data_IF_602784044680
#
_entry.id   IF_602784044680
#
_cell.length_a   1.000
_cell.length_b   1.000
_cell.length_c   1.000
_cell.angle_alpha   90.00
_cell.angle_beta   90.00
_cell.angle_gamma   90.00
#
_symmetry.space_group_name_H-M   'P 1'
#
loop_
_entity.id
_entity.type
_entity.pdbx_description
1 polymer ?
#
# COMPACT_ATOMS: atom_id res chain seq x y z
N UNK A 1 -30.52 7.78 48.77
CA UNK A 1 -29.68 6.74 47.77
C UNK A 1 -30.12 6.33 46.20
N UNK A 2 -31.15 7.43 45.58
CA UNK A 2 -31.62 7.52 44.22
C UNK A 2 -30.28 7.80 42.86
N UNK A 3 -29.58 8.61 43.27
CA UNK A 3 -28.67 9.10 42.31
C UNK A 3 -27.69 7.94 41.96
N UNK A 4 -27.41 6.82 42.66
CA UNK A 4 -26.21 5.80 42.11
C UNK A 4 -27.18 5.08 41.16
N UNK A 5 -28.29 5.07 41.04
CA UNK A 5 -28.67 4.12 40.20
C UNK A 5 -28.98 4.40 38.87
N UNK A 6 -28.72 6.12 39.15
CA UNK A 6 -28.86 6.84 37.55
C UNK A 6 -27.70 6.84 36.57
N UNK A 7 -26.49 6.89 37.48
CA UNK A 7 -25.19 6.57 36.78
C UNK A 7 -24.59 5.71 36.61
N UNK A 8 -25.15 4.54 37.31
CA UNK A 8 -24.93 2.54 37.15
C UNK A 8 -25.32 2.54 35.49
N UNK A 9 -26.56 3.20 35.52
CA UNK A 9 -27.15 2.48 33.99
C UNK A 9 -26.56 3.44 33.02
N UNK A 10 -25.90 4.59 32.91
CA UNK A 10 -24.97 5.54 32.38
C UNK A 10 -23.79 5.12 31.78
N UNK A 11 -23.02 4.30 33.00
CA UNK A 11 -21.92 3.33 32.84
C UNK A 11 -22.20 2.28 32.03
N UNK A 12 -23.15 1.58 32.43
CA UNK A 12 -23.29 0.20 31.78
C UNK A 12 -23.72 0.16 30.17
N UNK A 13 -24.55 1.51 29.81
CA UNK A 13 -24.72 2.04 28.41
C UNK A 13 -23.71 2.47 27.47
N UNK A 14 -22.35 3.24 28.57
CA UNK A 14 -21.14 3.42 27.74
C UNK A 14 -20.23 2.05 27.72
N UNK A 15 -20.35 1.10 28.63
CA UNK A 15 -19.58 -0.15 28.43
C UNK A 15 -20.27 -1.01 27.42
N UNK A 16 -22.20 -1.15 27.03
CA UNK A 16 -22.47 -1.65 25.95
C UNK A 16 -21.94 -1.04 24.95
N UNK A 17 -22.03 0.36 24.51
CA UNK A 17 -21.29 1.26 23.35
C UNK A 17 -19.32 0.26 23.19
N UNK A 18 -18.43 0.73 23.98
CA UNK A 18 -17.48 0.09 24.16
C UNK A 18 -17.67 -1.41 23.41
N UNK A 19 -18.55 -2.44 23.76
CA UNK A 19 -18.14 -3.70 23.60
C UNK A 19 -18.23 -3.63 22.05
N UNK A 20 -19.21 -3.29 21.63
CA UNK A 20 -19.53 -3.19 19.85
C UNK A 20 -18.48 -3.04 19.19
N UNK A 21 -17.44 -2.06 20.09
CA UNK A 21 -15.95 -1.62 18.50
C UNK A 21 -14.84 -2.63 18.91
N UNK A 22 -15.33 -3.88 19.23
CA UNK A 22 -14.17 -4.66 19.16
C UNK A 22 -14.37 -6.26 18.09
N UNK A 23 -15.14 -5.54 17.03
CA UNK A 23 -15.29 -6.18 15.79
C UNK A 23 -13.67 -5.61 15.01
N UNK A 24 -12.75 -6.03 15.45
CA UNK A 24 -11.36 -6.29 14.42
C UNK A 24 -11.56 -6.54 13.18
N UNK A 25 -11.55 -5.75 12.27
CA UNK A 25 -11.71 -6.15 11.06
C UNK A 25 -10.29 -7.10 10.83
N UNK A 26 -10.00 -7.98 10.12
CA UNK A 26 -9.56 -9.00 9.68
C UNK A 26 -9.24 -8.27 8.15
N UNK A 27 -7.91 -8.04 8.24
CA UNK A 27 -7.35 -7.55 6.98
C UNK A 27 -6.91 -8.48 6.03
N UNK A 28 -8.33 -9.06 5.33
CA UNK A 28 -8.25 -10.15 4.19
C UNK A 28 -8.76 -9.74 3.15
N UNK A 29 -8.38 -8.42 2.46
CA UNK A 29 -8.36 -8.04 1.35
C UNK A 29 -8.45 -8.66 -0.24
N UNK A 30 -7.46 -9.87 0.13
CA UNK A 30 -7.52 -10.82 -0.81
C UNK A 30 -7.22 -12.04 -0.63
N UNK A 31 -8.22 -13.01 -1.17
CA UNK A 31 -8.52 -13.96 -1.23
C UNK A 31 -8.04 -15.10 -2.43
N UNK A 32 -7.95 -15.87 -2.26
CA UNK A 32 -7.38 -17.09 -3.33
C UNK A 32 -8.34 -18.65 -2.95
N UNK A 33 -9.45 -18.47 -3.89
CA UNK A 33 -9.60 -19.80 -4.30
C UNK A 33 -9.93 -20.56 -5.12
N UNK A 34 -10.19 -22.18 -5.14
CA UNK A 34 -9.92 -22.62 -6.42
C UNK A 34 -11.65 -22.67 -6.94
N UNK A 35 -11.78 -22.28 -8.46
CA UNK A 35 -13.11 -22.10 -9.09
C UNK A 35 -13.21 -23.52 -10.05
N UNK A 36 -14.24 -23.29 -10.82
CA UNK A 36 -14.63 -24.45 -11.53
C UNK A 36 -13.53 -24.49 -12.61
N UNK A 37 -13.59 -26.10 -12.90
CA UNK A 37 -12.77 -26.20 -13.98
C UNK A 37 -10.91 -26.09 -13.60
N UNK A 38 -11.11 -26.49 -12.03
CA UNK A 38 -9.69 -25.95 -11.52
C UNK A 38 -9.10 -24.26 -11.96
N UNK A 39 -9.57 -23.41 -11.99
CA UNK A 39 -9.26 -22.24 -12.30
C UNK A 39 -8.78 -21.43 -11.17
N UNK A 40 -8.07 -21.01 -10.91
CA UNK A 40 -7.92 -20.18 -9.67
C UNK A 40 -8.87 -18.52 -9.80
N UNK A 41 -9.28 -18.50 -8.77
CA UNK A 41 -10.34 -17.48 -8.26
C UNK A 41 -9.33 -16.54 -7.37
N UNK A 42 -9.38 -14.82 -8.03
CA UNK A 42 -8.49 -14.24 -7.26
C UNK A 42 -9.82 -13.38 -6.82
N UNK A 43 -10.34 -12.88 -5.71
CA UNK A 43 -11.05 -12.19 -5.21
C UNK A 43 -9.99 -11.10 -4.45
N UNK A 44 -10.99 -9.86 -4.76
CA UNK A 44 -10.05 -8.70 -3.75
C UNK A 44 -11.15 -7.87 -3.19
N UNK A 45 -11.22 -7.67 -1.91
CA UNK A 45 -12.31 -6.64 -1.62
C UNK A 45 -11.71 -5.35 -1.44
N UNK A 46 -12.24 -4.21 -1.34
CA UNK A 46 -12.32 -2.90 -1.19
C UNK A 46 -11.16 -2.62 -2.38
N UNK A 47 -10.99 -2.68 -3.55
CA UNK A 47 -10.48 -2.06 -4.89
C UNK A 47 -10.76 -0.77 -4.75
N UNK A 48 -10.32 0.16 -5.69
CA UNK A 48 -10.79 1.21 -6.32
C UNK A 48 -10.47 1.40 -8.30
N UNK A 49 -11.39 1.66 -8.59
CA UNK A 49 -11.27 1.91 -9.88
C UNK A 49 -9.80 2.48 -9.72
N UNK A 50 -9.16 2.07 -11.34
CA UNK A 50 -7.64 2.49 -11.62
C UNK A 50 -6.91 1.69 -10.72
N UNK A 51 -7.32 1.13 -9.42
CA UNK A 51 -6.58 0.12 -8.35
C UNK A 51 -5.67 -1.01 -10.11
N UNK A 52 -4.65 -1.44 -9.55
CA UNK A 52 -3.62 -2.00 -10.25
C UNK A 52 -3.06 -3.28 -10.03
N UNK A 53 -3.64 -4.19 -10.60
CA UNK A 53 -3.75 -5.57 -10.54
C UNK A 53 -2.56 -6.38 -11.61
N UNK A 54 -0.95 -6.96 -10.94
CA UNK A 54 -0.42 -7.72 -12.24
C UNK A 54 0.36 -9.00 -11.69
N UNK A 55 -0.07 -9.81 -12.41
CA UNK A 55 1.02 -11.34 -12.11
C UNK A 55 2.24 -10.91 -13.10
N UNK A 56 3.24 -11.33 -12.24
CA UNK A 56 5.13 -11.60 -12.72
C UNK A 56 5.20 -12.32 -12.08
N UNK A 57 6.49 -13.02 -13.00
CA UNK A 57 7.85 -14.06 -12.67
C UNK A 57 8.53 -13.35 -11.35
N UNK A 58 9.61 -14.28 -11.26
CA UNK A 58 10.80 -13.44 -10.57
C UNK A 58 11.77 -12.63 -11.09
N UNK A 59 11.72 -12.34 -12.14
CA UNK A 59 12.62 -11.46 -12.80
C UNK A 59 12.00 -9.99 -12.84
N UNK A 60 10.63 -9.81 -12.41
CA UNK A 60 10.01 -8.70 -12.68
C UNK A 60 8.89 -8.74 -14.22
N UNK A 61 9.20 -9.62 -14.74
CA UNK A 61 8.73 -9.83 -16.10
C UNK A 61 6.76 -9.57 -15.73
N UNK A 62 6.33 -8.84 -16.28
CA UNK A 62 4.44 -8.41 -16.30
C UNK A 62 4.19 -9.35 -17.35
N UNK A 63 3.59 -10.67 -16.96
CA UNK A 63 2.71 -11.66 -17.60
C UNK A 63 1.11 -11.30 -17.43
N UNK A 64 0.73 -10.42 -16.96
CA UNK A 64 -0.57 -10.28 -16.77
C UNK A 64 -0.75 -8.62 -15.93
N UNK A 65 -1.70 -7.70 -16.42
CA UNK A 65 -1.96 -6.13 -16.38
C UNK A 65 -2.91 -5.80 -16.65
N UNK A 66 -3.74 -5.69 -15.50
CA UNK A 66 -5.52 -5.22 -15.43
C UNK A 66 -5.21 -3.49 -14.99
N UNK A 67 -5.49 -2.32 -15.48
CA UNK A 67 -6.67 -1.18 -14.21
C UNK A 67 -7.81 -1.57 -13.74
N UNK A 68 -8.18 -2.03 -12.99
CA UNK A 68 -9.58 -2.62 -11.90
C UNK A 68 -10.18 -1.10 -12.57
N UNK A 69 -11.61 -1.55 -13.07
CA UNK A 69 -12.69 -0.50 -13.55
C UNK A 69 -14.25 -0.46 -12.70
N UNK A 70 -13.52 -1.08 -11.52
CA UNK A 70 -14.72 -1.15 -10.48
C UNK A 70 -14.48 -0.71 -9.13
N UNK A 71 -15.36 -0.20 -7.79
CA UNK A 71 -14.73 -0.13 -6.41
C UNK A 71 -15.68 -1.05 -6.22
N UNK A 72 -14.54 -1.54 -4.72
CA UNK A 72 -15.69 -2.53 -3.62
C UNK A 72 -15.06 -4.24 -4.11
N UNK A 73 -16.14 -5.05 -4.37
CA UNK A 73 -15.26 -6.69 -4.53
C UNK A 73 -15.47 -6.34 -6.18
N UNK A 74 -13.94 -6.98 -6.22
CA UNK A 74 -13.31 -7.56 -7.80
C UNK A 74 -13.25 -9.04 -7.71
N UNK A 75 -13.31 -9.84 -8.81
CA UNK A 75 -13.09 -11.61 -8.74
C UNK A 75 -12.65 -11.59 -10.59
N UNK A 76 -11.70 -12.19 -10.44
CA UNK A 76 -11.60 -12.73 -11.57
C UNK A 76 -11.06 -14.40 -11.69
N UNK A 77 -11.13 -15.48 -12.78
CA UNK A 77 -10.64 -16.58 -12.81
C UNK A 77 -9.16 -16.47 -13.56
N UNK A 78 -8.08 -17.10 -13.48
CA UNK A 78 -6.93 -17.28 -14.15
C UNK A 78 -6.77 -19.21 -14.19
N UNK A 79 -6.33 -19.58 -14.91
CA UNK A 79 -5.64 -20.57 -15.45
C UNK A 79 -3.83 -20.73 -15.91
N UNK A 80 -3.76 -20.57 -14.43
CA UNK A 80 -2.31 -20.92 -13.54
C UNK A 80 -1.42 -21.69 -13.94
N UNK A 81 -1.94 -22.86 -14.28
CA UNK A 81 -1.49 -24.52 -14.71
C UNK A 81 -0.76 -24.29 -15.95
N UNK A 82 -0.65 -23.20 -17.06
CA UNK A 82 -0.49 -23.59 -17.82
C UNK A 82 0.61 -22.37 -18.14
N UNK A 83 1.14 -21.85 -17.04
CA UNK A 83 2.38 -21.07 -16.79
C UNK A 83 3.16 -22.39 -16.84
N UNK A 84 5.18 -21.87 -17.42
CA UNK A 84 5.97 -22.51 -16.77
C UNK A 84 6.51 -22.94 -15.17
N UNK A 85 7.25 -23.76 -14.81
CA UNK A 85 7.60 -24.29 -13.49
C UNK A 85 8.49 -22.99 -13.10
N UNK A 86 8.48 -22.23 -12.06
CA UNK A 86 9.00 -21.12 -11.63
C UNK A 86 8.34 -20.73 -10.50
N UNK A 87 8.63 -19.42 -10.12
CA UNK A 87 7.95 -18.54 -8.76
C UNK A 87 7.35 -17.67 -9.69
N UNK A 88 6.16 -17.13 -8.98
CA UNK A 88 5.58 -15.93 -9.62
C UNK A 88 4.91 -15.33 -8.15
N UNK A 89 4.02 -13.45 -8.39
CA UNK A 89 3.54 -12.78 -7.84
C UNK A 89 2.02 -12.18 -8.02
N UNK A 90 1.39 -12.41 -7.53
CA UNK A 90 0.46 -11.16 -7.43
C UNK A 90 0.88 -10.18 -7.09
N UNK A 91 0.34 -8.80 -7.89
CA UNK A 91 0.61 -8.04 -7.21
C UNK A 91 -0.97 -7.19 -7.33
N UNK A 92 -1.11 -6.28 -5.97
CA UNK A 92 -2.23 -5.44 -5.99
C UNK A 92 -1.88 -4.40 -5.59
N UNK A 93 -1.79 -3.18 -6.55
CA UNK A 93 -1.07 -1.84 -6.36
C UNK A 93 -2.48 -1.06 -6.28
N UNK A 94 -2.54 -0.19 -5.07
CA UNK A 94 -3.35 0.43 -4.54
C UNK A 94 -2.85 2.09 -4.50
N UNK A 95 -4.11 2.82 -3.76
CA UNK A 95 -3.50 4.49 -3.80
C UNK A 95 -2.38 4.50 -2.72
N UNK A 96 -3.03 3.52 -1.58
CA UNK A 96 -1.83 3.67 -0.01
C UNK A 96 -0.79 2.68 0.01
N UNK A 97 -1.57 1.31 -0.75
CA UNK A 97 -0.71 0.15 -0.43
C UNK A 97 -0.40 -0.97 -1.64
N UNK A 98 0.89 -1.55 -1.75
CA UNK A 98 1.50 -2.71 -2.09
C UNK A 98 1.23 -4.00 -1.89
N UNK A 99 0.20 -4.75 -2.10
CA UNK A 99 -0.03 -6.20 -1.47
C UNK A 99 1.12 -7.28 -2.89
N UNK A 100 1.78 -7.79 -2.33
CA UNK A 100 2.03 -9.11 -2.89
C UNK A 100 2.12 -10.42 -1.91
N UNK A 101 1.41 -11.36 -3.38
CA UNK A 101 1.50 -12.76 -3.03
C UNK A 101 1.98 -13.83 -3.41
N UNK A 102 3.01 -14.46 -3.33
CA UNK A 102 4.22 -14.96 -4.19
C UNK A 102 3.53 -16.63 -4.45
N UNK A 103 3.40 -17.47 -5.19
CA UNK A 103 2.72 -18.45 -6.17
C UNK A 103 4.14 -19.12 -6.53
N UNK A 104 4.17 -20.60 -6.52
CA UNK A 104 5.27 -21.22 -7.37
C UNK A 104 3.88 -22.01 -8.53
N UNK A 105 4.48 -22.57 -9.34
CA UNK A 105 3.78 -23.74 -10.59
C UNK A 105 5.15 -24.42 -10.49
N UNK A 106 4.61 -26.09 -10.13
CA UNK A 106 5.45 -27.08 -10.60
C UNK A 106 4.51 -28.54 -11.12
N UNK A 107 4.92 -28.67 -12.13
CA UNK A 107 4.48 -29.33 -12.80
C UNK A 107 3.06 -29.25 -13.21
N UNK A 108 2.40 -28.29 -13.67
CA UNK A 108 0.79 -27.91 -13.48
C UNK A 108 0.32 -27.53 -12.05
N UNK A 109 0.77 -27.56 -10.91
CA UNK A 109 0.12 -27.32 -10.00
C UNK A 109 0.98 -26.24 -9.44
N UNK A 110 0.05 -25.51 -8.64
CA UNK A 110 0.03 -24.13 -7.94
C UNK A 110 -0.12 -23.92 -6.80
N UNK A 111 1.35 -23.70 -6.06
CA UNK A 111 0.61 -23.37 -5.10
C UNK A 111 1.21 -22.09 -4.00
N UNK A 112 0.27 -21.73 -3.29
CA UNK A 112 0.20 -20.27 -2.86
C UNK A 112 0.97 -19.98 -1.90
N UNK A 113 1.57 -18.98 -1.26
CA UNK A 113 2.83 -18.92 -0.69
C UNK A 113 2.36 -17.94 0.50
N UNK A 114 0.93 -17.68 1.05
CA UNK A 114 0.33 -16.81 1.56
C UNK A 114 0.95 -16.03 2.97
N UNK A 115 1.40 -17.02 3.63
CA UNK A 115 2.32 -16.72 5.02
C UNK A 115 3.35 -15.47 4.90
N UNK A 116 4.08 -16.15 3.34
CA UNK A 116 4.83 -14.91 2.97
C UNK A 116 4.33 -13.59 1.88
N UNK A 117 3.07 -13.75 2.43
CA UNK A 117 2.49 -11.81 1.49
C UNK A 117 2.64 -10.99 2.28
N UNK A 118 3.05 -10.01 1.21
CA UNK A 118 3.95 -8.67 1.63
C UNK A 118 3.09 -7.24 1.68
N UNK A 119 3.22 -6.69 2.44
CA UNK A 119 2.26 -5.01 2.38
C UNK A 119 3.47 -3.90 2.25
N UNK A 120 3.52 -3.42 1.35
CA UNK A 120 4.20 -2.36 1.54
C UNK A 120 3.48 -0.91 1.24
N UNK A 121 3.64 -0.09 2.67
CA UNK A 121 2.78 0.77 2.79
C UNK A 121 3.03 2.09 2.05
N UNK A 122 2.71 2.83 0.99
CA UNK A 122 3.29 4.05 0.38
C UNK A 122 3.36 5.26 1.50
N UNK A 123 4.34 5.87 0.76
CA UNK A 123 5.00 7.76 1.39
C UNK A 123 3.77 7.85 0.95
N UNK A 124 3.61 8.91 1.94
CA UNK A 124 2.09 10.07 1.71
C UNK A 124 2.98 11.19 1.93
N UNK A 125 2.31 12.19 1.14
CA UNK A 125 2.74 13.58 1.24
C UNK A 125 1.31 14.73 0.92
N UNK A 126 1.22 15.45 2.06
CA UNK A 126 0.41 16.71 2.56
C UNK A 126 1.10 17.71 2.52
N UNK A 127 0.36 18.86 1.88
CA UNK A 127 1.17 20.16 1.61
C UNK A 127 0.52 21.12 2.16
N UNK A 128 0.66 21.89 3.12
CA UNK A 128 0.14 23.06 3.64
C UNK A 128 0.76 24.48 3.78
N UNK A 129 0.65 25.54 2.66
CA UNK A 129 1.18 26.83 2.84
C UNK A 129 2.87 26.70 2.43
N UNK A 130 4.09 26.64 2.96
CA UNK A 130 4.84 26.05 3.23
C UNK A 130 6.03 24.85 3.62
N UNK A 131 5.23 24.31 4.20
CA UNK A 131 5.14 23.29 4.94
C UNK A 131 4.80 21.84 4.28
N UNK A 132 6.09 21.09 3.61
CA UNK A 132 5.57 19.57 3.45
C UNK A 132 5.48 18.35 4.77
N UNK A 133 4.61 17.79 4.58
CA UNK A 133 4.81 16.94 5.57
C UNK A 133 4.33 15.30 4.81
N UNK A 134 5.37 14.70 5.18
CA UNK A 134 5.62 13.09 5.06
C UNK A 134 5.14 12.11 6.20
N UNK A 135 4.06 10.87 5.77
CA UNK A 135 4.35 9.94 6.64
C UNK A 135 4.25 8.49 5.52
N UNK A 136 4.46 7.69 6.73
CA UNK A 136 4.76 6.11 6.09
C UNK A 136 4.96 5.53 7.61
N UNK A 137 3.94 4.42 7.07
CA UNK A 137 3.84 3.22 8.11
C UNK A 137 5.00 2.22 7.43
N UNK A 138 5.57 1.90 8.86
CA UNK A 138 7.12 0.88 8.45
C UNK A 138 6.78 0.12 9.27
N UNK A 139 5.75 -1.06 8.96
CA UNK A 139 5.20 -1.90 10.71
C UNK A 139 7.10 -2.51 11.36
N UNK A 140 7.92 -2.82 10.29
CA UNK A 140 9.08 -3.93 10.38
C UNK A 140 10.18 -2.69 10.65
N UNK A 141 9.68 -1.58 10.35
CA UNK A 141 11.12 -0.58 10.45
C UNK A 141 11.78 -0.82 9.27
N UNK A 142 10.71 -0.63 8.18
CA UNK A 142 11.86 -0.79 6.71
C UNK A 142 12.09 0.83 6.39
N UNK A 143 13.11 0.96 5.49
CA UNK A 143 14.06 1.84 5.45
C UNK A 143 13.06 3.34 4.42
N UNK A 144 13.33 4.46 4.55
CA UNK A 144 12.79 5.26 3.72
C UNK A 144 13.83 6.42 3.62
N UNK A 145 14.46 6.38 2.31
CA UNK A 145 14.84 7.78 1.72
C UNK A 145 13.83 8.74 1.13
N UNK A 146 14.03 9.65 1.22
CA UNK A 146 13.59 11.05 1.21
C UNK A 146 14.45 11.81 0.23
N UNK A 147 14.55 12.10 -0.53
CA UNK A 147 15.47 13.26 -1.92
C UNK A 147 14.25 14.21 -1.96
N UNK A 148 14.47 15.36 -1.73
CA UNK A 148 13.92 16.81 -2.44
C UNK A 148 14.42 17.68 -3.14
N UNK A 149 13.46 17.74 -4.34
CA UNK A 149 14.53 18.86 -5.26
C UNK A 149 13.78 19.82 -5.42
N UNK A 150 14.26 20.66 -5.91
CA UNK A 150 13.50 22.29 -6.82
C UNK A 150 14.10 22.06 -7.81
N UNK A 151 12.89 22.83 -8.47
CA UNK A 151 13.57 23.07 -10.10
C UNK A 151 14.24 24.60 -10.35
N UNK A 152 15.35 24.50 -10.91
CA UNK A 152 16.39 24.92 -11.41
C UNK A 152 16.43 26.22 -12.47
N UNK A 153 15.94 25.87 -13.35
CA UNK A 153 15.37 26.61 -14.51
C UNK A 153 16.10 25.94 -15.96
N UNK A 154 17.18 24.99 -15.44
CA UNK A 154 18.18 25.40 -16.37
C UNK A 154 17.91 23.73 -17.22
N UNK A 155 17.17 23.62 -18.80
CA UNK A 155 16.99 22.85 -19.51
C UNK A 155 18.05 21.44 -19.36
N UNK A 156 19.50 21.44 -19.06
CA UNK A 156 20.47 20.28 -19.26
C UNK A 156 19.93 19.32 -17.72
N UNK A 157 19.22 19.96 -16.38
CA UNK A 157 19.43 19.09 -15.35
C UNK A 157 18.66 20.12 -14.47
N UNK A 158 17.04 20.09 -14.82
CA UNK A 158 15.39 21.06 -14.70
C UNK A 158 15.13 20.91 -13.14
N UNK A 159 16.35 20.09 -12.30
CA UNK A 159 15.88 19.67 -10.85
C UNK A 159 17.27 19.58 -9.70
N UNK A 160 17.37 20.71 -8.64
CA UNK A 160 18.83 20.17 -7.83
C UNK A 160 17.98 19.70 -6.70
N UNK A 161 19.22 18.68 -6.45
CA UNK A 161 18.38 17.94 -4.92
C UNK A 161 19.19 19.19 -4.12
N UNK A 162 17.73 19.54 -3.00
CA UNK A 162 17.98 21.09 -2.13
C UNK A 162 18.25 19.99 -0.74
N UNK A 163 17.70 18.56 -0.24
CA UNK A 163 17.58 18.01 0.63
C UNK A 163 17.58 16.63 0.49
N UNK A 164 18.33 15.39 1.19
CA UNK A 164 18.05 14.30 0.96
C UNK A 164 18.63 13.50 2.42
N UNK A 165 17.27 12.87 2.77
CA UNK A 165 17.97 11.90 4.42
C UNK A 165 16.91 10.73 4.25
N UNK A 166 17.54 9.42 5.37
CA UNK A 166 17.03 8.40 5.19
C UNK A 166 16.94 7.86 6.74
N UNK A 167 15.93 7.45 6.50
CA UNK A 167 15.18 7.08 8.43
C UNK A 167 14.78 5.69 8.04
N UNK A 168 15.29 4.77 8.63
CA UNK A 168 15.44 2.85 9.29
C UNK A 168 15.10 3.26 10.72
N UNK A 169 14.45 1.87 10.79
CA UNK A 169 14.09 1.41 12.10
C UNK A 169 13.26 2.06 12.82
N UNK A 170 11.88 2.58 11.88
CA UNK A 170 11.16 3.43 13.25
C UNK A 170 9.92 3.29 12.41
N UNK A 171 8.58 2.75 13.37
CA UNK A 171 7.78 2.12 13.06
C UNK A 171 6.82 3.09 12.08
N UNK A 172 6.46 4.10 12.58
CA UNK A 172 5.93 5.51 11.97
C UNK A 172 6.33 6.17 11.52
N UNK A 173 7.11 6.71 10.63
CA UNK A 173 7.65 7.95 10.21
C UNK A 173 6.96 9.10 9.43
N UNK A 174 7.56 10.29 10.80
CA UNK A 174 6.40 11.78 10.16
C UNK A 174 7.89 12.45 9.94
N UNK A 175 7.74 13.27 9.12
CA UNK A 175 8.54 14.29 8.80
C UNK A 175 7.78 15.52 8.15
N UNK A 176 8.32 16.79 8.93
CA UNK A 176 8.20 17.83 8.42
C UNK A 176 9.08 18.55 7.81
N UNK A 177 8.75 18.89 6.74
CA UNK A 177 10.70 20.25 6.19
C UNK A 177 9.19 21.41 5.92
N UNK A 178 10.35 22.77 5.90
CA UNK A 178 9.72 23.98 5.45
C UNK A 178 10.60 24.50 4.79
N UNK A 179 9.96 24.84 3.48
CA UNK A 179 10.13 26.10 2.20
C UNK A 179 10.57 27.38 2.79
N UNK A 180 11.35 27.87 2.02
CA UNK A 180 11.78 29.22 2.11
C UNK A 180 11.03 30.06 1.32
N UNK A 181 11.24 29.82 0.07
CA UNK A 181 10.42 30.49 -0.96
C UNK A 181 9.43 29.42 -2.17
N UNK A 182 8.68 28.89 -1.54
CA UNK A 182 7.34 27.83 -1.84
C UNK A 182 6.65 28.69 -3.19
N UNK A 183 6.71 27.69 -4.10
CA UNK A 183 6.46 27.87 -5.24
C UNK A 183 5.31 26.77 -5.59
N UNK A 184 4.40 26.49 -5.71
CA UNK A 184 4.08 24.94 -6.07
C UNK A 184 3.73 24.85 -7.34
N UNK A 185 4.26 23.52 -7.51
CA UNK A 185 4.63 23.00 -9.04
C UNK A 185 6.51 23.26 -9.13
N UNK A 186 7.18 23.48 -8.14
CA UNK A 186 8.77 24.06 -8.36
C UNK A 186 9.44 22.83 -7.61
N UNK A 187 8.83 21.72 -7.02
CA UNK A 187 9.48 20.99 -6.38
C UNK A 187 9.28 19.59 -6.71
N UNK A 188 9.99 18.46 -6.71
CA UNK A 188 10.10 17.27 -6.85
C UNK A 188 10.60 16.10 -5.40
N UNK A 189 9.83 15.57 -5.42
CA UNK A 189 9.87 14.67 -3.95
C UNK A 189 10.34 13.19 -4.39
N UNK A 190 11.49 12.51 -4.28
CA UNK A 190 11.51 11.15 -4.76
C UNK A 190 11.48 10.54 -3.24
N UNK A 191 10.86 9.03 -2.94
CA UNK A 191 10.62 8.47 -2.10
C UNK A 191 11.66 7.08 -2.48
N UNK A 192 12.41 6.29 -1.73
CA UNK A 192 12.69 5.13 -1.61
C UNK A 192 12.48 4.46 -0.91
N UNK A 193 11.75 3.13 -1.28
CA UNK A 193 11.13 2.10 0.25
C UNK A 193 11.20 1.10 0.22
N UNK A 194 11.94 -0.30 0.55
CA UNK A 194 10.96 -1.81 0.28
C UNK A 194 11.70 -2.13 -1.55
N UNK A 195 12.89 -1.31 -1.89
CA UNK A 195 13.16 -1.55 -3.60
C UNK A 195 11.93 -0.79 -4.82
N UNK A 196 11.23 -0.07 -4.23
CA UNK A 196 10.24 0.74 -4.78
C UNK A 196 10.64 2.48 -4.83
N UNK A 197 10.42 2.52 -5.88
CA UNK A 197 10.45 4.26 -5.91
C UNK A 197 9.27 4.79 -5.91
N UNK A 198 9.19 6.43 -5.66
CA UNK A 198 7.58 7.00 -5.15
C UNK A 198 8.13 8.29 -5.85
N UNK A 199 7.38 9.03 -6.60
CA UNK A 199 7.81 9.94 -7.14
C UNK A 199 6.77 11.30 -6.90
N UNK A 200 6.71 11.84 -5.99
CA UNK A 200 5.47 13.19 -5.99
C UNK A 200 6.00 15.01 -6.50
N UNK A 201 5.45 15.82 -7.37
CA UNK A 201 5.11 16.62 -8.06
C UNK A 201 4.41 17.57 -7.42
N UNK A 202 5.35 18.57 -6.52
CA UNK A 202 4.16 19.83 -5.45
C UNK A 202 4.45 21.02 -6.14
#
# INVERSE_FOLDING_TARGET
MKNVMNNSKKVFLMVALFATVMGYASDNSFYISKGDANKTVITLNDVKEGNLFTIKDKNGLILYKEAIQQNGLYKKGFDLTSLPDGSYFFELDKDMEIKTIPFKVKVSEVVFDKDNAETIFKPSTVVKQDLLFVSKLALEGEELEISIYQENGFYAAPYQLIHNETISNTKHIERVYKFVDFRKGEYKIIYKTEGKTFVEFI
#
